data_IF_556876129177
#
_entry.id   IF_556876129177
#
_cell.length_a   1.000
_cell.length_b   1.000
_cell.length_c   1.000
_cell.angle_alpha   90.00
_cell.angle_beta   90.00
_cell.angle_gamma   90.00
#
_symmetry.space_group_name_H-M   'P 1'
#
loop_
_entity.id
_entity.type
_entity.pdbx_description
1 polymer ?
#
# COMPACT_ATOMS: atom_id res chain seq x y z
N UNK A 1 -17.09 -6.70 -1.97
CA UNK A 1 -15.60 -6.29 -2.56
C UNK A 1 -16.05 -6.18 -4.01
N UNK A 2 -15.93 -5.13 -4.18
CA UNK A 2 -15.54 -4.10 -5.41
C UNK A 2 -14.42 -4.49 -6.02
N UNK A 3 -14.15 -5.19 -7.62
CA UNK A 3 -13.09 -5.05 -8.38
C UNK A 3 -12.65 -3.82 -9.79
N UNK A 4 -11.03 -3.64 -9.78
CA UNK A 4 -10.62 -2.85 -10.68
C UNK A 4 -9.56 -3.51 -11.20
N UNK A 5 -9.09 -2.64 -12.42
CA UNK A 5 -8.16 -3.03 -12.90
C UNK A 5 -7.15 -2.40 -12.38
N UNK A 6 -5.72 -3.41 -12.37
CA UNK A 6 -4.71 -3.09 -12.06
C UNK A 6 -3.47 -2.55 -13.48
N UNK A 7 -3.61 -1.24 -13.09
CA UNK A 7 -2.66 -0.45 -13.73
C UNK A 7 -3.04 -0.79 -15.73
N UNK A 8 -2.52 -0.60 -16.34
CA UNK A 8 -2.77 -0.89 -17.61
C UNK A 8 -2.36 -2.32 -18.21
N UNK A 9 -3.06 -2.92 -17.28
CA UNK A 9 -3.68 -4.95 -17.60
C UNK A 9 -4.77 -5.14 -17.36
N UNK A 10 -4.82 -6.09 -18.26
CA UNK A 10 -6.15 -7.03 -18.06
C UNK A 10 -6.67 -7.70 -16.81
N UNK A 11 -5.83 -7.05 -15.70
CA UNK A 11 -5.70 -7.99 -14.42
C UNK A 11 -6.96 -7.30 -13.41
N UNK A 12 -8.16 -7.96 -13.11
CA UNK A 12 -8.66 -7.76 -11.96
C UNK A 12 -8.45 -7.75 -10.68
N UNK A 13 -8.09 -7.03 -9.92
CA UNK A 13 -8.24 -7.25 -8.53
C UNK A 13 -8.85 -6.35 -7.43
N UNK A 14 -9.23 -7.12 -6.33
CA UNK A 14 -10.58 -6.58 -5.27
C UNK A 14 -10.07 -4.97 -5.13
N UNK A 15 -10.98 -4.43 -4.97
CA UNK A 15 -10.69 -2.83 -4.55
C UNK A 15 -10.01 -2.42 -3.41
N UNK A 16 -9.64 -3.05 -2.92
CA UNK A 16 -8.85 -3.24 -0.97
C UNK A 16 -8.01 -4.52 -1.00
N UNK A 17 -6.90 -3.91 -0.77
CA UNK A 17 -5.88 -5.30 -0.63
C UNK A 17 -5.89 -5.82 1.22
N UNK A 18 -5.45 -7.07 0.69
CA UNK A 18 -5.14 -7.66 2.49
C UNK A 18 -3.87 -7.10 2.58
N UNK A 19 -3.28 -6.76 3.48
CA UNK A 19 -1.65 -6.73 4.24
C UNK A 19 -1.33 -7.58 4.74
N UNK A 20 -0.33 -8.01 4.76
CA UNK A 20 -0.34 -9.00 5.94
C UNK A 20 0.66 -9.01 7.15
N UNK A 21 1.21 -7.77 6.93
CA UNK A 21 2.38 -7.23 8.04
C UNK A 21 2.43 -8.39 9.56
N UNK A 22 1.29 -8.29 9.86
CA UNK A 22 0.44 -8.86 10.97
C UNK A 22 0.45 -9.96 10.89
N UNK A 23 0.74 -10.95 10.11
CA UNK A 23 0.84 -12.69 10.15
C UNK A 23 1.89 -13.03 10.54
N UNK A 24 1.83 -13.69 11.92
CA UNK A 24 3.02 -14.08 12.48
C UNK A 24 3.47 -13.45 13.54
N UNK A 25 4.22 -13.76 14.43
CA UNK A 25 4.42 -13.68 16.05
C UNK A 25 6.14 -12.68 16.52
N UNK A 26 7.20 -13.21 15.78
CA UNK A 26 8.47 -13.00 15.47
C UNK A 26 8.29 -11.45 15.70
N UNK A 27 8.59 -10.38 15.13
CA UNK A 27 8.00 -8.93 15.98
C UNK A 27 7.86 -8.84 17.69
N UNK A 28 7.13 -10.27 18.15
CA UNK A 28 6.84 -9.96 19.59
C UNK A 28 5.26 -9.34 19.34
N UNK A 29 4.44 -8.88 18.17
CA UNK A 29 3.43 -8.45 18.22
C UNK A 29 2.83 -8.62 16.61
N UNK A 30 1.59 -9.50 16.21
CA UNK A 30 0.86 -10.28 15.08
C UNK A 30 -0.50 -11.26 15.73
N UNK A 31 -0.48 -11.81 14.60
CA UNK A 31 -1.40 -12.62 14.33
C UNK A 31 -1.06 -14.02 14.36
N UNK A 32 -1.60 -15.03 15.26
CA UNK A 32 -1.73 -16.26 15.33
C UNK A 32 -1.69 -16.94 13.76
N UNK A 33 -1.30 -18.31 13.35
CA UNK A 33 -1.98 -18.97 12.49
C UNK A 33 -3.29 -19.03 12.38
N UNK A 34 -4.27 -19.22 13.11
CA UNK A 34 -5.56 -19.84 13.31
C UNK A 34 -5.83 -17.98 13.01
N UNK A 35 -6.25 -17.57 13.67
CA UNK A 35 -6.14 -15.57 13.23
C UNK A 35 -6.07 -15.67 11.76
N UNK A 36 -5.20 -15.39 11.64
CA UNK A 36 -4.24 -15.22 10.40
C UNK A 36 -5.00 -16.10 9.08
N UNK A 37 -5.56 -17.19 9.38
CA UNK A 37 -6.67 -18.32 8.76
C UNK A 37 -7.96 -17.80 8.48
N UNK A 38 -8.49 -17.16 10.05
CA UNK A 38 -9.99 -17.09 9.64
C UNK A 38 -9.96 -15.46 8.99
N UNK A 39 -9.09 -14.45 9.12
CA UNK A 39 -8.83 -13.10 8.16
C UNK A 39 -8.56 -13.63 7.21
N UNK A 40 -8.06 -14.52 6.54
CA UNK A 40 -7.42 -14.51 5.05
C UNK A 40 -9.54 -15.61 4.76
N UNK A 41 -10.21 -16.40 5.19
CA UNK A 41 -11.08 -16.99 4.97
C UNK A 41 -12.08 -15.88 4.59
N UNK A 42 -12.33 -14.95 5.92
CA UNK A 42 -13.13 -14.06 5.50
C UNK A 42 -13.34 -12.99 4.27
N UNK A 43 -11.56 -12.95 4.40
CA UNK A 43 -11.43 -11.96 2.78
C UNK A 43 -11.83 -12.72 1.76
N UNK A 44 -11.42 -13.84 1.67
CA UNK A 44 -11.93 -14.81 0.10
C UNK A 44 -13.70 -15.03 0.20
N UNK A 45 -14.04 -15.09 1.13
CA UNK A 45 -15.80 -15.56 1.53
C UNK A 45 -16.24 -13.90 0.54
N UNK A 46 -15.78 -12.60 1.29
CA UNK A 46 -15.80 -11.34 0.76
C UNK A 46 -15.80 -11.29 -0.64
N UNK A 47 -14.79 -12.36 -1.74
CA UNK A 47 -15.16 -11.80 -2.62
C UNK A 47 -12.90 -11.56 -2.44
N UNK A 48 -12.26 -11.35 -1.53
CA UNK A 48 -11.17 -10.40 -2.04
C UNK A 48 -10.28 -11.55 -2.58
N UNK A 49 -9.30 -10.49 -3.57
CA UNK A 49 -8.11 -11.49 -3.98
C UNK A 49 -6.84 -11.16 -4.37
N UNK A 50 -6.43 -9.48 -3.75
CA UNK A 50 -5.29 -9.09 -3.85
C UNK A 50 -5.11 -9.20 -2.25
N UNK A 51 -3.82 -10.52 -2.31
CA UNK A 51 -2.74 -9.91 -0.77
C UNK A 51 -1.79 -9.61 -1.05
N UNK A 52 -1.08 -8.66 -0.17
CA UNK A 52 -0.13 -8.15 -0.03
C UNK A 52 0.82 -8.54 1.25
N UNK A 53 2.05 -8.96 1.00
CA UNK A 53 3.17 -9.30 1.97
C UNK A 53 4.41 -9.00 1.57
N UNK A 54 5.75 -9.47 2.04
CA UNK A 54 6.69 -8.67 2.53
C UNK A 54 7.88 -9.99 3.03
N UNK A 55 8.89 -10.20 2.20
CA UNK A 55 9.97 -10.72 3.29
C UNK A 55 10.23 -10.47 4.28
N UNK A 56 10.31 -8.75 4.98
CA UNK A 56 10.98 -8.64 6.02
C UNK A 56 9.77 -8.81 7.15
N UNK A 57 8.34 -8.90 6.89
CA UNK A 57 7.22 -9.07 7.69
C UNK A 57 7.61 -10.37 8.59
N UNK A 58 7.45 -9.97 9.53
CA UNK A 58 7.46 -10.88 10.76
C UNK A 58 8.97 -12.25 10.23
N UNK A 59 9.92 -11.28 9.74
CA UNK A 59 11.24 -12.06 9.35
C UNK A 59 11.04 -13.27 8.49
N UNK A 60 10.45 -12.85 7.79
CA UNK A 60 9.80 -14.56 6.71
C UNK A 60 8.62 -14.96 7.41
N UNK A 61 8.13 -14.62 8.69
CA UNK A 61 7.09 -15.99 9.12
C UNK A 61 5.63 -15.40 8.34
N UNK A 62 5.46 -13.88 7.67
CA UNK A 62 3.88 -13.88 6.90
C UNK A 62 3.95 -15.10 6.13
N UNK A 63 4.90 -14.70 5.31
CA UNK A 63 5.16 -15.59 3.85
C UNK A 63 5.21 -17.14 4.04
N UNK A 64 5.77 -17.81 5.39
CA UNK A 64 5.37 -18.46 5.75
C UNK A 64 3.78 -19.47 6.32
N UNK A 65 3.27 -18.40 6.29
CA UNK A 65 1.85 -18.85 7.47
C UNK A 65 1.17 -18.70 6.13
N UNK A 66 1.23 -17.77 5.06
CA UNK A 66 0.56 -17.72 3.32
C UNK A 66 0.90 -18.84 2.46
N UNK A 67 1.91 -19.75 2.88
CA UNK A 67 2.65 -20.36 1.93
C UNK A 67 1.22 -21.83 2.46
N UNK A 68 1.28 -21.80 3.68
CA UNK A 68 0.67 -22.87 4.18
C UNK A 68 -1.14 -22.73 3.75
N UNK A 69 -1.31 -21.26 4.25
CA UNK A 69 -2.81 -21.13 4.42
C UNK A 69 -3.33 -20.93 2.72
N UNK A 70 -2.47 -20.74 1.79
CA UNK A 70 -3.11 -20.61 0.55
C UNK A 70 -2.60 -22.36 -0.41
N UNK A 71 -2.20 -23.36 0.23
CA UNK A 71 -2.44 -24.70 -0.45
C UNK A 71 -3.49 -25.53 -0.86
N UNK A 72 -3.93 -25.47 -1.82
CA UNK A 72 -5.16 -25.47 -2.74
C UNK A 72 -5.65 -24.45 -3.64
N UNK A 73 -5.60 -23.54 -2.78
CA UNK A 73 -6.44 -22.51 -3.60
C UNK A 73 -5.72 -20.90 -3.87
N UNK A 74 -4.43 -21.42 -3.98
CA UNK A 74 -3.13 -20.16 -4.63
C UNK A 74 -3.94 -19.50 -6.08
N UNK A 75 -4.38 -20.21 -6.78
CA UNK A 75 -4.88 -19.22 -7.84
C UNK A 75 -6.14 -18.55 -7.83
N UNK A 76 -6.55 -18.22 -6.76
CA UNK A 76 -7.79 -17.74 -6.43
C UNK A 76 -7.53 -16.23 -6.12
N UNK A 77 -6.11 -16.12 -5.66
CA UNK A 77 -5.19 -14.50 -5.45
C UNK A 77 -4.42 -14.22 -6.13
N UNK A 78 -4.71 -13.07 -6.35
CA UNK A 78 -3.75 -12.38 -6.61
C UNK A 78 -2.30 -11.62 -5.78
N UNK A 79 -1.36 -12.16 -5.91
CA UNK A 79 -0.24 -12.54 -4.63
C UNK A 79 0.77 -11.24 -5.14
N UNK A 80 0.92 -10.77 -3.85
CA UNK A 80 2.28 -9.84 -4.39
C UNK A 80 3.21 -9.54 -2.79
N UNK A 81 4.16 -10.08 -3.39
CA UNK A 81 5.29 -9.55 -1.95
C UNK A 81 6.69 -8.88 -2.32
N UNK A 82 7.23 -8.47 -1.47
CA UNK A 82 8.38 -7.20 -2.05
C UNK A 82 9.63 -7.57 -1.14
N UNK A 83 10.75 -7.07 -1.88
CA UNK A 83 12.14 -7.14 -1.56
C UNK A 83 13.04 -5.93 -1.17
N UNK A 84 14.13 -6.23 -0.53
CA UNK A 84 14.97 -5.21 -0.28
C UNK A 84 15.60 -5.08 0.88
N UNK A 85 14.66 -5.60 2.06
CA UNK A 85 15.25 -5.65 3.89
C UNK A 85 15.51 -6.76 4.03
N UNK A 86 15.61 -8.07 3.23
CA UNK A 86 15.50 -9.31 3.76
C UNK A 86 14.68 -10.18 5.25
N UNK A 87 14.70 -11.39 4.73
CA UNK A 87 13.71 -11.84 5.75
C UNK A 87 14.26 -12.21 7.14
N UNK A 88 15.53 -11.63 7.49
CA UNK A 88 16.39 -11.44 9.20
C UNK A 88 16.62 -10.46 9.47
N UNK A 89 17.14 -10.08 10.64
CA UNK A 89 17.40 -9.24 11.57
C UNK A 89 18.98 -8.95 10.94
N UNK A 90 19.33 -10.13 10.75
CA UNK A 90 20.86 -10.14 10.68
C UNK A 90 21.08 -9.95 9.46
N UNK A 91 20.41 -9.89 8.32
CA UNK A 91 20.66 -9.74 6.53
C UNK A 91 21.81 -9.16 6.11
N UNK A 92 22.47 -9.72 5.66
CA UNK A 92 23.82 -8.99 5.15
C UNK A 92 23.47 -8.38 3.97
N UNK A 93 24.21 -7.05 3.38
CA UNK A 93 24.39 -6.53 2.21
C UNK A 93 23.79 -7.59 0.98
N UNK A 94 24.22 -8.60 0.87
CA UNK A 94 23.98 -8.81 -0.39
C UNK A 94 22.45 -9.99 -0.32
N UNK A 95 22.10 -9.37 0.56
CA UNK A 95 20.26 -9.95 0.08
C UNK A 95 20.07 -8.87 0.57
N UNK A 96 20.47 -7.53 1.10
CA UNK A 96 19.37 -6.03 1.16
C UNK A 96 20.08 -5.39 -0.18
N UNK A 97 19.21 -4.30 0.13
CA UNK A 97 19.05 -3.08 -0.70
C UNK A 97 18.57 -3.66 -2.26
N UNK A 98 18.78 -2.88 -3.64
CA UNK A 98 18.15 -3.10 -4.68
C UNK A 98 18.75 -4.12 -5.27
N UNK A 99 20.37 -3.86 -5.14
CA UNK A 99 20.74 -4.91 -6.47
C UNK A 99 20.49 -6.08 -7.06
N UNK A 100 20.23 -6.16 -8.34
CA UNK A 100 20.49 -7.64 -8.64
C UNK A 100 20.35 -9.00 -8.56
N UNK A 101 21.36 -8.81 -8.04
CA UNK A 101 21.76 -10.31 -6.81
C UNK A 101 20.73 -10.28 -5.44
N UNK A 102 20.55 -9.42 -4.93
CA UNK A 102 19.56 -9.03 -3.82
C UNK A 102 18.23 -9.66 -3.99
N UNK A 103 17.66 -9.03 -5.38
CA UNK A 103 16.90 -9.43 -5.98
C UNK A 103 16.54 -10.79 -6.59
N UNK A 104 17.50 -11.68 -6.92
CA UNK A 104 17.24 -12.69 -7.38
C UNK A 104 17.44 -13.72 -5.93
N UNK A 105 18.20 -13.56 -5.00
CA UNK A 105 18.12 -14.23 -3.83
C UNK A 105 16.98 -13.98 -3.00
N UNK A 106 16.56 -13.03 -2.75
CA UNK A 106 15.13 -12.87 -2.16
C UNK A 106 14.03 -13.19 -2.91
N UNK A 107 13.83 -12.96 -4.46
CA UNK A 107 12.79 -13.53 -5.02
C UNK A 107 12.83 -15.30 -4.76
N UNK A 108 13.99 -16.11 -4.99
CA UNK A 108 13.57 -17.72 -4.64
C UNK A 108 13.23 -18.05 -3.33
N UNK A 109 14.07 -17.38 -2.07
CA UNK A 109 13.43 -17.23 -0.73
C UNK A 109 12.16 -17.05 -0.58
N UNK A 110 11.55 -15.84 -1.27
CA UNK A 110 10.25 -15.80 -1.25
C UNK A 110 9.03 -16.90 -1.25
N UNK A 111 9.81 -17.50 -3.05
CA UNK A 111 9.45 -18.82 -3.79
C UNK A 111 8.75 -20.02 -2.92
N UNK A 112 10.24 -19.95 -1.80
CA UNK A 112 10.26 -21.18 -1.10
C UNK A 112 9.29 -21.00 0.10
N UNK A 113 9.12 -19.90 0.60
CA UNK A 113 8.20 -19.78 1.96
C UNK A 113 6.70 -19.79 1.79
N UNK A 114 6.67 -18.54 0.48
CA UNK A 114 5.43 -18.90 0.03
C UNK A 114 4.90 -20.90 -0.55
N UNK A 115 5.26 -21.26 -0.81
CA UNK A 115 5.07 -22.41 -1.34
C UNK A 115 4.55 -22.57 -2.95
N UNK A 116 4.85 -21.69 -3.62
CA UNK A 116 5.02 -21.32 -5.05
C UNK A 116 5.84 -21.71 -5.91
N UNK A 117 5.63 -21.39 -7.56
CA UNK A 117 6.37 -21.34 -8.33
C UNK A 117 5.97 -19.91 -8.46
N UNK A 118 5.05 -18.91 -8.70
CA UNK A 118 5.05 -17.50 -9.04
C UNK A 118 4.63 -16.40 -7.98
N UNK A 119 4.85 -15.20 -8.10
CA UNK A 119 4.43 -14.56 -7.46
C UNK A 119 4.25 -13.43 -8.45
N UNK A 120 2.59 -12.89 -8.53
CA UNK A 120 1.51 -12.22 -9.65
C UNK A 120 2.09 -10.96 -9.73
N UNK A 121 2.85 -10.15 -7.73
CA UNK A 121 3.04 -8.81 -7.82
C UNK A 121 4.28 -8.27 -7.30
N UNK A 122 5.33 -7.75 -7.73
CA UNK A 122 6.92 -8.53 -7.37
C UNK A 122 7.16 -6.84 -6.98
N UNK A 123 7.39 -6.64 -5.86
CA UNK A 123 8.28 -4.56 -5.22
C UNK A 123 9.39 -4.85 -5.05
N UNK A 124 9.70 -3.85 -5.36
CA UNK A 124 11.29 -3.45 -5.13
C UNK A 124 10.35 -2.44 -3.63
N UNK A 125 10.56 -2.86 -2.49
CA UNK A 125 10.12 -2.33 -1.36
C UNK A 125 10.77 -0.99 -1.13
N UNK A 126 11.76 -0.61 -0.58
CA UNK A 126 12.44 0.55 -0.89
C UNK A 126 13.59 0.89 -1.54
N UNK A 127 13.73 2.59 -1.74
CA UNK A 127 14.61 2.63 -2.71
C UNK A 127 16.07 2.54 -1.87
N UNK A 128 16.86 2.19 -2.52
CA UNK A 128 17.99 2.75 -1.71
C UNK A 128 19.49 3.32 -1.91
N UNK A 129 18.98 4.25 -3.09
CA UNK A 129 19.30 5.28 -3.85
C UNK A 129 20.46 4.87 -4.48
N UNK A 130 21.49 3.74 -4.32
CA UNK A 130 22.43 3.22 -5.20
C UNK A 130 21.88 2.68 -6.33
N UNK A 131 21.19 2.22 -6.30
CA UNK A 131 20.93 0.79 -7.84
C UNK A 131 20.10 2.00 -8.50
N UNK A 132 20.96 1.63 -9.73
CA UNK A 132 20.38 2.55 -11.01
C UNK A 132 19.39 1.78 -11.70
N UNK A 133 18.11 2.98 -12.02
CA UNK A 133 16.68 2.55 -12.51
C UNK A 133 16.88 1.14 -13.61
N UNK A 134 18.19 1.43 -14.49
CA UNK A 134 18.18 0.09 -15.40
C UNK A 134 18.60 -1.14 -15.00
N UNK A 135 19.10 -1.46 -13.93
CA UNK A 135 19.85 -2.55 -13.17
C UNK A 135 18.56 -3.15 -12.89
N UNK A 136 17.39 -2.13 -12.11
CA UNK A 136 16.00 -2.41 -11.41
C UNK A 136 14.89 -3.45 -12.68
N UNK A 137 15.08 -2.72 -14.06
CA UNK A 137 14.33 -2.57 -14.87
C UNK A 137 14.60 -3.69 -15.44
N UNK A 138 16.21 -4.64 -15.72
CA UNK A 138 16.30 -5.27 -16.36
C UNK A 138 16.49 -6.61 -15.35
N UNK A 139 16.76 -6.29 -14.19
CA UNK A 139 16.34 -7.44 -13.26
C UNK A 139 15.27 -7.75 -12.95
N UNK A 140 14.18 -7.34 -12.83
CA UNK A 140 12.54 -7.47 -12.83
C UNK A 140 11.88 -8.45 -14.29
N UNK A 141 12.37 -7.66 -15.65
CA UNK A 141 12.44 -8.62 -16.58
C UNK A 141 12.89 -10.16 -16.57
N UNK A 142 14.48 -10.27 -16.25
CA UNK A 142 14.68 -11.59 -16.00
C UNK A 142 14.12 -12.61 -15.21
N UNK A 143 13.57 -12.07 -14.05
CA UNK A 143 12.65 -12.93 -13.21
C UNK A 143 11.32 -12.90 -13.89
N UNK A 144 10.84 -11.81 -14.46
CA UNK A 144 9.58 -12.12 -15.48
C UNK A 144 10.01 -12.79 -16.63
N UNK A 145 11.08 -12.94 -17.75
CA UNK A 145 11.44 -14.22 -18.59
C UNK A 145 11.37 -15.55 -17.82
N UNK A 146 12.12 -15.69 -16.60
CA UNK A 146 11.56 -16.42 -16.26
C UNK A 146 10.90 -17.47 -15.41
N UNK A 147 9.38 -16.65 -15.48
CA UNK A 147 8.23 -17.10 -14.73
C UNK A 147 8.27 -17.07 -13.44
N UNK A 148 9.12 -16.10 -13.37
CA UNK A 148 8.89 -16.00 -11.16
C UNK A 148 8.05 -15.12 -10.92
N UNK A 149 7.94 -14.12 -11.55
CA UNK A 149 6.81 -12.68 -11.29
C UNK A 149 6.27 -12.91 -12.78
N UNK A 150 4.78 -12.09 -12.43
CA UNK A 150 4.27 -11.80 -13.50
C UNK A 150 4.28 -10.36 -14.03
N UNK A 151 4.21 -9.27 -12.91
CA UNK A 151 3.89 -7.77 -12.90
C UNK A 151 5.24 -7.41 -11.92
N UNK A 152 5.55 -5.93 -12.18
CA UNK A 152 6.00 -5.42 -11.30
C UNK A 152 5.77 -4.08 -10.73
N UNK A 153 6.23 -3.78 -9.57
CA UNK A 153 5.87 -2.31 -8.69
C UNK A 153 6.90 -1.88 -8.31
N UNK A 154 6.83 -0.56 -7.69
CA UNK A 154 7.72 0.24 -7.15
C UNK A 154 6.94 0.75 -5.57
N UNK A 155 7.62 0.44 -4.42
CA UNK A 155 7.37 1.09 -2.98
C UNK A 155 7.89 2.21 -2.54
N UNK A 156 7.53 2.85 -2.11
CA UNK A 156 8.21 3.83 -1.35
C UNK A 156 9.27 4.79 -2.30
N UNK A 157 9.51 4.60 -3.53
CA UNK A 157 10.06 5.64 -4.34
C UNK A 157 9.43 6.75 -4.55
N UNK A 158 10.46 7.75 -5.01
CA UNK A 158 9.79 9.38 -5.29
C UNK A 158 9.34 8.95 -6.79
N UNK A 159 8.72 10.41 -6.90
CA UNK A 159 7.59 10.15 -8.45
C UNK A 159 8.66 10.19 -9.36
N UNK A 160 9.59 10.84 -9.97
CA UNK A 160 10.77 10.94 -10.55
C UNK A 160 11.30 9.73 -10.69
N UNK A 161 11.69 8.65 -9.90
CA UNK A 161 12.25 7.49 -10.32
C UNK A 161 11.25 6.44 -11.01
N UNK A 162 9.66 6.46 -10.42
CA UNK A 162 8.83 5.88 -10.43
C UNK A 162 8.83 5.94 -12.34
N UNK A 163 8.58 7.23 -12.70
CA UNK A 163 8.68 7.32 -13.92
C UNK A 163 9.67 7.01 -14.75
N UNK A 164 10.97 7.34 -14.82
CA UNK A 164 12.23 6.97 -14.98
C UNK A 164 11.82 5.44 -15.05
N UNK A 165 11.89 4.45 -14.43
CA UNK A 165 11.76 3.17 -14.28
C UNK A 165 10.51 2.88 -15.04
N UNK A 166 9.77 3.23 -14.39
CA UNK A 166 8.55 3.15 -16.01
C UNK A 166 8.96 2.81 -17.53
N UNK A 167 9.38 4.35 -18.00
CA UNK A 167 9.90 4.97 -19.32
C UNK A 167 10.74 3.95 -19.64
N UNK A 168 11.77 3.06 -18.93
CA UNK A 168 12.72 2.35 -19.37
C UNK A 168 11.93 1.30 -19.64
N UNK A 169 10.91 0.67 -18.79
CA UNK A 169 10.66 -0.77 -18.82
C UNK A 169 9.79 -0.37 -20.27
N UNK A 170 8.67 0.54 -20.98
CA UNK A 170 8.19 0.77 -21.95
C UNK A 170 9.79 0.69 -23.11
N UNK A 171 10.46 1.29 -23.22
CA UNK A 171 11.33 1.73 -23.91
C UNK A 171 11.95 0.88 -24.25
N UNK A 172 12.44 -0.44 -23.62
CA UNK A 172 13.35 -1.90 -23.52
C UNK A 172 11.63 -2.63 -23.60
N UNK A 173 10.84 -2.70 -23.79
CA UNK A 173 9.93 -3.62 -24.05
C UNK A 173 9.80 -4.82 -22.64
N UNK A 174 10.31 -4.06 -21.81
CA UNK A 174 10.77 -5.19 -20.11
C UNK A 174 9.23 -5.22 -19.86
N UNK A 175 9.28 -5.91 -18.53
CA UNK A 175 8.00 -6.52 -17.70
C UNK A 175 7.52 -5.24 -17.26
N UNK A 176 6.10 -4.35 -17.15
CA UNK A 176 5.78 -3.28 -16.93
C UNK A 176 5.51 -2.98 -15.48
N UNK A 177 5.97 -1.75 -15.16
CA UNK A 177 5.54 -1.23 -13.72
C UNK A 177 4.29 -0.49 -13.70
N UNK A 178 3.47 -1.75 -13.67
CA UNK A 178 2.15 -1.43 -12.86
C UNK A 178 1.21 -1.20 -11.71
N UNK A 179 2.22 -0.92 -11.01
CA UNK A 179 1.80 -0.04 -9.57
C UNK A 179 2.72 0.45 -8.43
N UNK A 180 2.22 1.18 -8.17
CA UNK A 180 3.15 1.67 -6.94
C UNK A 180 2.50 2.17 -5.56
N UNK A 181 3.44 1.29 -4.77
CA UNK A 181 3.09 2.06 -3.11
C UNK A 181 3.73 2.70 -2.14
N UNK A 182 2.78 3.34 -1.63
CA UNK A 182 3.10 4.32 -0.67
C UNK A 182 2.32 4.51 0.31
N UNK A 183 2.91 5.31 1.65
CA UNK A 183 1.98 5.61 2.58
C UNK A 183 1.47 6.82 2.22
N UNK A 184 -0.91 6.74 2.51
CA UNK A 184 -1.41 8.10 2.03
C UNK A 184 -2.53 7.48 3.04
N UNK A 185 -2.86 8.57 4.09
CA UNK A 185 -4.15 8.84 4.98
C UNK A 185 -4.79 10.14 4.92
N UNK A 186 -5.77 10.45 5.83
CA UNK A 186 -5.53 11.73 6.14
C UNK A 186 -4.46 12.57 6.72
N UNK A 187 -3.53 12.21 7.43
CA UNK A 187 -2.65 12.76 8.05
C UNK A 187 -1.33 12.33 7.77
N UNK A 188 -1.39 11.86 6.12
CA UNK A 188 -0.20 11.82 5.25
C UNK A 188 -0.57 11.67 3.92
N UNK A 189 -0.67 12.99 3.29
CA UNK A 189 -0.88 13.67 1.93
C UNK A 189 -0.18 13.90 0.91
N UNK A 190 1.22 13.71 1.18
CA UNK A 190 2.24 14.28 1.02
C UNK A 190 2.30 13.40 -0.93
N UNK A 191 1.78 12.25 -0.99
CA UNK A 191 2.26 11.85 -2.36
C UNK A 191 0.93 12.57 -3.26
N UNK A 192 -0.30 13.60 -2.48
CA UNK A 192 -0.81 14.47 -3.62
C UNK A 192 0.17 15.80 -4.46
N UNK A 193 1.55 15.78 -3.96
CA UNK A 193 2.11 16.55 -4.58
C UNK A 193 2.18 16.16 -6.02
N UNK A 194 2.92 15.31 -6.03
CA UNK A 194 3.50 14.52 -7.54
C UNK A 194 3.08 13.22 -7.67
N UNK A 195 3.21 12.27 -6.60
CA UNK A 195 3.26 10.62 -6.97
C UNK A 195 1.40 10.07 -7.73
N UNK A 196 0.78 10.82 -6.88
CA UNK A 196 -0.41 10.19 -7.53
C UNK A 196 -0.98 10.83 -8.95
N UNK A 197 -0.09 12.11 -9.28
CA UNK A 197 -0.76 12.53 -10.73
C UNK A 197 0.41 12.17 -11.21
N UNK A 198 1.72 11.34 -11.06
CA UNK A 198 2.34 10.45 -11.25
C UNK A 198 2.15 9.55 -12.09
N UNK A 199 1.07 8.60 -10.98
CA UNK A 199 0.55 7.42 -11.22
C UNK A 199 -0.84 7.43 -12.17
N UNK A 200 -1.05 8.62 -12.19
CA UNK A 200 -2.63 8.68 -13.28
C UNK A 200 -1.98 9.28 -14.62
N UNK A 201 -0.90 9.93 -14.54
CA UNK A 201 -0.54 9.82 -15.95
C UNK A 201 0.41 9.03 -16.69
N UNK A 202 1.04 8.14 -16.27
CA UNK A 202 1.66 6.71 -16.14
C UNK A 202 0.72 5.77 -16.50
N UNK A 203 -0.44 5.51 -15.99
CA UNK A 203 -1.35 4.63 -15.79
C UNK A 203 -0.89 3.61 -14.68
N UNK A 204 -0.35 3.43 -13.97
CA UNK A 204 0.01 3.19 -13.00
C UNK A 204 -0.90 3.07 -11.45
N UNK A 205 -0.81 1.88 -10.97
CA UNK A 205 -2.27 2.11 -9.76
C UNK A 205 -1.69 2.00 -8.09
N UNK A 206 -2.30 3.30 -7.83
CA UNK A 206 -1.42 3.55 -6.92
C UNK A 206 -2.46 2.73 -5.56
N UNK A 207 -1.31 2.18 -4.59
CA UNK A 207 -1.63 1.55 -3.76
C UNK A 207 -1.29 1.83 -2.42
N UNK A 208 -1.77 1.77 -1.58
CA UNK A 208 -1.70 3.08 0.01
C UNK A 208 -1.19 1.98 1.11
N UNK A 209 -0.51 1.68 1.59
CA UNK A 209 -0.34 1.45 2.92
C UNK A 209 -0.68 2.49 4.35
N UNK A 210 -1.06 1.93 5.10
CA UNK A 210 -1.63 2.93 6.33
C UNK A 210 -2.59 4.03 6.65
N UNK A 211 -3.56 3.25 5.42
CA UNK A 211 -4.81 4.26 5.64
C UNK A 211 -5.48 4.21 7.09
N UNK A 212 -4.82 4.07 7.62
CA UNK A 212 -5.60 4.72 9.48
C UNK A 212 -4.56 4.78 10.13
N UNK A 213 -3.72 5.89 9.19
CA UNK A 213 -2.45 6.12 9.96
C UNK A 213 -2.01 5.77 11.32
N UNK A 214 -1.67 4.36 10.82
CA UNK A 214 -1.02 3.37 11.88
C UNK A 214 -2.15 3.44 13.25
N UNK A 215 -3.52 3.48 13.16
CA UNK A 215 -4.76 3.28 13.71
C UNK A 215 -4.99 4.71 14.33
N UNK A 216 -3.85 5.84 14.59
CA UNK A 216 -4.21 7.19 15.10
C UNK A 216 -5.94 7.45 14.67
N UNK A 217 -5.90 7.35 13.46
CA UNK A 217 -7.38 7.65 12.62
C UNK A 217 -9.03 6.57 13.21
N UNK A 218 -8.20 6.12 14.03
CA UNK A 218 -9.62 4.50 14.79
C UNK A 218 -10.55 5.44 16.18
N UNK A 219 -9.28 6.97 16.57
CA UNK A 219 -9.59 7.12 17.78
C UNK A 219 -8.94 6.41 18.92
N UNK A 220 -9.18 5.12 19.18
CA UNK A 220 -8.35 4.19 20.07
C UNK A 220 -7.35 4.58 20.92
N UNK A 221 -6.38 5.32 20.56
CA UNK A 221 -5.44 5.83 21.35
C UNK A 221 -6.14 7.06 22.39
N UNK A 222 -6.74 7.94 22.24
CA UNK A 222 -7.45 8.84 22.84
C UNK A 222 -8.53 8.01 24.05
N UNK A 223 -8.90 6.51 23.82
CA UNK A 223 -9.44 5.96 24.43
C UNK A 223 -8.91 4.70 25.35
N UNK A 224 -7.84 5.03 25.34
CA UNK A 224 -6.01 4.48 26.16
C UNK A 224 -6.57 3.27 25.81
N UNK A 225 -6.86 2.42 24.53
CA UNK A 225 -6.57 1.02 24.44
C UNK A 225 -5.69 0.89 23.73
N UNK A 226 -5.01 -0.36 24.27
CA UNK A 226 -3.95 -0.67 23.48
C UNK A 226 -3.85 -1.32 22.18
N UNK A 227 -2.67 -1.20 21.37
CA UNK A 227 -2.98 -1.36 19.99
C UNK A 227 -1.33 -2.09 19.79
N UNK A 228 -1.11 -1.32 18.54
CA UNK A 228 0.38 -1.38 17.64
C UNK A 228 1.31 -1.04 17.98
N UNK A 229 1.05 0.48 18.49
CA UNK A 229 2.10 0.83 19.74
C UNK A 229 2.86 0.69 20.73
N UNK A 230 1.79 -0.22 21.29
CA UNK A 230 2.71 -1.00 22.47
C UNK A 230 3.53 -2.08 21.67
N UNK A 231 2.58 -2.75 20.98
CA UNK A 231 3.88 -3.93 20.47
C UNK A 231 5.17 -4.01 19.20
N UNK A 232 5.33 -2.66 19.44
CA UNK A 232 5.94 -1.99 18.72
C UNK A 232 7.02 -0.82 19.75
N UNK A 233 7.63 -0.76 20.81
CA UNK A 233 7.88 -0.62 21.93
C UNK A 233 7.16 1.30 22.16
N UNK A 234 6.10 1.38 22.18
CA UNK A 234 5.34 2.90 22.15
C UNK A 234 5.56 3.20 21.07
N UNK A 235 6.43 3.23 20.21
CA UNK A 235 6.46 3.71 18.38
C UNK A 235 5.08 3.54 18.25
N UNK A 236 4.55 4.56 17.89
CA UNK A 236 3.48 5.06 17.25
C UNK A 236 3.86 5.47 15.48
N UNK A 237 3.62 5.25 14.54
CA UNK A 237 4.09 5.63 13.00
C UNK A 237 3.23 7.17 13.10
N UNK A 238 1.80 7.23 13.02
CA UNK A 238 1.52 8.63 13.27
C UNK A 238 1.01 9.25 14.77
N UNK A 239 1.37 9.83 15.54
CA UNK A 239 0.76 9.76 17.11
C UNK A 239 -0.19 11.16 16.46
N UNK A 240 -1.36 11.46 17.30
CA UNK A 240 -2.18 12.90 17.56
C UNK A 240 -1.41 13.44 18.51
N UNK A 241 -0.48 14.38 17.80
CA UNK A 241 0.59 15.33 17.98
C UNK A 241 0.53 16.57 18.05
N UNK A 242 -0.21 17.10 17.65
CA UNK A 242 -0.74 18.20 17.16
C UNK A 242 -2.06 18.31 16.88
N UNK A 243 -2.65 19.59 17.07
CA UNK A 243 -3.94 20.23 16.69
C UNK A 243 -4.49 19.68 15.21
N UNK A 244 -3.86 20.25 14.51
CA UNK A 244 -4.41 19.92 13.01
C UNK A 244 -4.56 18.10 12.89
N UNK A 245 -3.95 17.20 13.85
CA UNK A 245 -4.29 15.60 13.83
C UNK A 245 -5.60 15.35 14.75
N UNK A 246 -5.26 16.16 15.71
CA UNK A 246 -6.66 16.12 16.26
C UNK A 246 -8.08 16.29 15.75
N UNK A 247 -7.80 17.78 14.79
CA UNK A 247 -9.00 17.97 14.19
C UNK A 247 -9.38 17.41 13.08
N UNK A 248 -8.52 16.25 12.34
CA UNK A 248 -8.75 15.44 11.54
C UNK A 248 -9.49 14.18 12.47
N UNK A 249 -8.96 13.84 13.40
CA UNK A 249 -9.49 12.42 14.10
C UNK A 249 -11.11 13.00 14.80
N UNK A 250 -11.14 14.91 14.91
CA UNK A 250 -12.70 14.58 15.67
C UNK A 250 -13.43 15.14 14.29
N UNK A 251 -12.84 15.28 13.09
CA UNK A 251 -14.16 15.31 11.84
C UNK A 251 -13.88 13.85 11.41
N UNK A 252 -13.39 12.97 11.58
CA UNK A 252 -13.36 11.62 11.60
C UNK A 252 -14.71 10.76 12.41
N UNK A 253 -14.47 10.91 13.58
CA UNK A 253 -15.74 10.95 14.79
C UNK A 253 -17.17 11.41 14.43
N UNK A 254 -16.83 12.48 13.91
CA UNK A 254 -18.37 13.02 13.30
C UNK A 254 -18.79 12.69 12.04
N UNK A 255 -18.12 12.38 11.34
CA UNK A 255 -18.50 11.89 10.39
C UNK A 255 -19.37 10.49 10.05
N UNK A 256 -17.95 9.72 11.28
CA UNK A 256 -18.51 8.37 11.45
C UNK A 256 -20.10 8.08 12.25
N UNK A 257 -20.08 9.21 12.76
CA UNK A 257 -21.57 9.20 13.78
C UNK A 257 -22.44 9.68 12.73
N UNK A 258 -22.21 10.10 12.04
CA UNK A 258 -23.54 10.99 10.89
C UNK A 258 -23.92 9.94 10.33
N UNK A 259 -22.93 8.99 9.65
CA UNK A 259 -23.05 7.56 8.81
C UNK A 259 -23.63 6.63 9.73
N UNK A 260 -23.78 6.75 11.02
CA UNK A 260 -23.81 5.10 11.19
C UNK A 260 -22.33 3.83 10.95
N UNK A 261 -21.19 4.40 11.19
CA UNK A 261 -20.24 3.48 10.45
C UNK A 261 -19.33 3.83 11.49
N UNK A 262 -18.22 3.51 11.85
CA UNK A 262 -17.11 3.50 12.46
C UNK A 262 -15.82 4.49 11.81
N UNK A 263 -15.02 5.14 12.66
CA UNK A 263 -14.00 5.69 12.14
C UNK A 263 -13.65 5.18 10.96
N UNK A 264 -12.35 3.69 11.22
CA UNK A 264 -11.43 3.18 10.68
C UNK A 264 -12.65 3.19 8.87
N UNK A 265 -13.83 3.17 9.06
CA UNK A 265 -14.69 2.96 7.54
C UNK A 265 -14.70 4.33 7.19
N UNK A 266 -14.69 5.59 7.50
CA UNK A 266 -14.77 6.70 7.08
C UNK A 266 -13.40 6.80 6.66
N UNK A 267 -11.99 6.42 7.65
CA UNK A 267 -10.61 6.76 7.08
C UNK A 267 -10.39 5.75 5.97
N UNK A 268 -10.70 4.66 5.80
CA UNK A 268 -10.58 3.67 4.58
C UNK A 268 -10.99 4.40 3.09
N UNK A 269 -12.80 4.44 3.22
CA UNK A 269 -13.49 4.67 2.77
C UNK A 269 -12.46 6.31 1.80
N UNK A 270 -12.61 6.97 2.43
CA UNK A 270 -11.42 8.64 2.26
C UNK A 270 -10.16 8.35 1.47
N UNK A 271 -9.53 7.46 1.76
CA UNK A 271 -8.46 6.63 0.80
C UNK A 271 -9.33 6.58 -0.60
N UNK A 272 -9.97 5.56 -0.74
CA UNK A 272 -10.55 4.76 -1.46
C UNK A 272 -10.99 5.88 -2.61
N UNK A 273 -11.96 6.65 -2.10
CA UNK A 273 -12.35 7.84 -2.89
C UNK A 273 -11.13 8.59 -3.73
N UNK A 274 -9.75 8.89 -2.95
CA UNK A 274 -8.92 8.99 -4.00
C UNK A 274 -8.37 8.66 -5.62
N UNK A 275 -9.35 7.45 -5.62
CA UNK A 275 -8.85 6.33 -6.40
C UNK A 275 -7.44 5.32 -6.43
N UNK A 276 -7.57 5.38 -5.00
CA UNK A 276 -6.26 4.35 -4.22
C UNK A 276 -6.80 2.83 -4.18
N UNK A 277 -6.46 2.17 -4.20
CA UNK A 277 -6.24 0.36 -3.72
C UNK A 277 -5.51 0.75 -2.03
N UNK A 278 -6.50 0.66 -0.95
CA UNK A 278 -6.20 0.96 0.37
C UNK A 278 -5.84 -0.47 0.63
N UNK A 279 -4.47 -0.47 1.16
CA UNK A 279 -3.94 -2.06 2.01
C UNK A 279 -4.80 -2.02 3.60
N UNK A 280 -5.72 -2.97 3.70
CA UNK A 280 -5.81 -3.12 5.41
C UNK A 280 -4.70 -4.35 5.96
N UNK A 281 -4.67 -3.78 6.95
CA UNK A 281 -3.51 -4.85 7.56
C UNK A 281 -4.33 -4.92 9.42
N UNK A 282 -5.25 -5.72 9.50
CA UNK A 282 -5.97 -6.38 10.10
C UNK A 282 -4.94 -7.44 11.34
N UNK A 283 -5.42 -7.18 12.48
CA UNK A 283 -4.82 -8.62 13.71
C UNK A 283 -5.50 -9.17 14.14
N UNK A 284 -7.00 -9.25 13.95
CA UNK A 284 -8.11 -9.88 13.87
C UNK A 284 -9.24 -10.02 13.38
N UNK A 285 -9.89 -10.98 13.10
CA UNK A 285 -11.28 -10.97 12.03
C UNK A 285 -12.28 -9.75 12.14
N UNK A 286 -12.28 -9.75 13.84
CA UNK A 286 -13.18 -8.40 14.23
C UNK A 286 -12.69 -7.66 13.97
N UNK A 287 -11.43 -7.01 13.75
CA UNK A 287 -10.92 -5.92 12.87
C UNK A 287 -10.95 -5.89 10.90
N UNK A 288 -10.59 -7.12 10.45
CA UNK A 288 -11.41 -7.08 9.51
C UNK A 288 -12.50 -7.04 8.70
N UNK A 289 -13.54 -7.54 9.51
CA UNK A 289 -14.96 -7.35 9.29
C UNK A 289 -15.69 -5.97 9.77
N UNK A 290 -14.94 -4.83 10.54
CA UNK A 290 -14.87 -3.89 10.60
C UNK A 290 -14.40 -2.82 9.69
N UNK A 291 -12.91 -3.11 8.86
CA UNK A 291 -12.32 -2.37 7.89
C UNK A 291 -13.30 -2.63 6.58
N UNK A 292 -13.25 -4.00 6.42
CA UNK A 292 -13.62 -4.09 5.08
C UNK A 292 -15.27 -3.34 4.53
N UNK A 293 -16.07 -3.17 5.52
CA UNK A 293 -17.11 -2.65 5.58
C UNK A 293 -17.11 -1.14 5.69
N UNK A 294 -16.17 -0.23 4.94
CA UNK A 294 -15.83 1.02 4.55
C UNK A 294 -16.55 0.97 3.45
N UNK A 295 -16.47 0.18 2.34
CA UNK A 295 -17.68 0.00 1.30
C UNK A 295 -18.99 0.74 1.39
N UNK A 296 -19.55 0.08 2.54
CA UNK A 296 -20.74 0.93 3.18
C UNK A 296 -21.02 2.14 3.91
N UNK A 297 -19.95 3.35 3.86
CA UNK A 297 -19.93 4.06 5.13
C UNK A 297 -20.31 5.39 3.55
N UNK A 298 -20.38 5.46 2.34
CA UNK A 298 -20.95 6.20 1.42
C UNK A 298 -20.66 7.95 1.87
N UNK A 299 -19.81 7.98 1.80
CA UNK A 299 -19.07 9.67 1.90
C UNK A 299 -19.72 10.01 1.06
N UNK A 300 -20.48 11.50 1.46
CA UNK A 300 -20.90 12.52 0.68
C UNK A 300 -19.38 13.15 -0.11
N UNK A 301 -20.06 13.99 -1.01
CA UNK A 301 -18.93 14.96 -1.25
C UNK A 301 -18.64 16.16 -0.71
N UNK A 302 -19.68 16.59 0.07
CA UNK A 302 -19.65 17.86 1.34
C UNK A 302 -18.69 16.89 2.27
N UNK A 303 -19.34 15.74 2.78
CA UNK A 303 -17.97 14.90 3.91
C UNK A 303 -16.41 14.78 3.22
N UNK A 304 -16.23 14.64 1.82
CA UNK A 304 -14.91 14.26 1.40
C UNK A 304 -14.14 15.43 1.41
N UNK A 305 -15.14 16.96 1.06
CA UNK A 305 -14.79 18.23 1.45
C UNK A 305 -13.91 18.90 2.11
N UNK A 306 -15.36 18.14 3.62
CA UNK A 306 -14.78 18.07 4.97
C UNK A 306 -13.51 18.13 5.46
N UNK A 307 -13.21 16.88 5.53
CA UNK A 307 -11.74 15.78 5.40
C UNK A 307 -10.70 16.36 4.44
N UNK A 308 -10.67 16.93 3.07
CA UNK A 308 -10.20 17.53 2.70
C UNK A 308 -10.06 18.74 3.56
N UNK A 309 -10.27 19.71 3.76
CA UNK A 309 -10.27 20.84 4.54
C UNK A 309 -9.35 20.95 5.38
N UNK A 310 -9.87 19.93 6.70
CA UNK A 310 -9.26 19.53 7.94
C UNK A 310 -8.00 18.52 8.02
N UNK A 311 -7.84 18.31 6.89
CA UNK A 311 -6.37 17.43 6.55
C UNK A 311 -5.31 18.19 5.67
N UNK A 312 -5.45 19.38 5.30
CA UNK A 312 -5.02 20.15 4.21
C UNK A 312 -3.50 20.33 4.63
N UNK A 313 -2.57 20.41 3.80
CA UNK A 313 -1.18 20.18 4.16
C UNK A 313 -0.39 21.35 3.49
N UNK A 314 0.67 22.25 3.77
CA UNK A 314 0.71 23.32 2.98
C UNK A 314 1.62 22.53 2.10
N UNK A 315 1.24 22.66 0.80
CA UNK A 315 1.78 22.84 -0.75
C UNK A 315 2.51 23.69 -1.09
N UNK A 316 4.15 23.73 -0.29
CA UNK A 316 4.59 24.87 -0.34
C UNK A 316 5.12 25.18 -2.04
N UNK A 317 5.07 24.23 -2.84
CA UNK A 317 5.17 24.55 -4.09
C UNK A 317 4.55 25.61 -5.17
N UNK A 318 4.53 27.22 -4.50
CA UNK A 318 4.12 28.07 -5.00
C UNK A 318 4.01 27.66 -6.57
N UNK A 319 3.01 26.91 -7.09
CA UNK A 319 2.65 26.65 -8.78
C UNK A 319 2.06 28.32 -9.07
N UNK A 320 1.28 28.92 -8.22
CA UNK A 320 0.72 30.16 -8.11
C UNK A 320 1.15 31.35 -9.66
N UNK A 321 2.80 31.32 -9.57
CA UNK A 321 3.42 32.43 -10.39
C UNK A 321 3.54 31.52 -12.41
N UNK A 322 3.54 30.44 -12.18
CA UNK A 322 3.43 29.28 -13.35
C UNK A 322 2.02 29.45 -13.96
N UNK A 323 0.98 29.14 -12.90
CA UNK A 323 -0.04 29.49 -13.52
C UNK A 323 -0.71 30.44 -14.14
N UNK A 324 -0.94 32.00 -13.25
CA UNK A 324 -0.61 32.82 -13.46
C UNK A 324 -0.35 33.28 -14.73
N UNK A 325 0.95 32.64 -15.32
CA UNK A 325 2.02 33.12 -16.36
C UNK A 325 0.94 32.27 -17.61
N UNK A 326 1.15 31.07 -17.37
CA UNK A 326 0.09 30.16 -18.52
C UNK A 326 -1.41 30.53 -18.95
N UNK A 327 -1.88 31.33 -17.98
CA UNK A 327 -3.09 32.12 -18.35
C UNK A 327 -3.47 33.17 -18.81
N UNK A 328 -1.93 33.40 -19.28
CA UNK A 328 -1.69 35.01 -20.31
C UNK A 328 -1.05 34.70 -21.49
N UNK A 329 -0.14 33.01 -21.25
CA UNK A 329 0.25 32.31 -22.49
C UNK A 329 -0.28 31.75 -23.45
N UNK A 330 -1.81 30.82 -22.91
CA UNK A 330 -2.67 30.22 -23.33
C UNK A 330 -4.18 31.11 -23.35
N UNK A 331 -4.62 31.96 -24.03
CA UNK A 331 -5.89 32.28 -23.55
C UNK A 331 -6.81 31.24 -24.39
N UNK A 332 -8.09 30.93 -23.01
CA UNK A 332 -9.28 30.13 -23.95
C UNK A 332 -8.88 28.53 -23.25
N UNK A 333 -7.89 28.07 -22.93
CA UNK A 333 -8.04 27.22 -22.02
C UNK A 333 -8.37 26.56 -20.90
N UNK A 334 -9.63 26.21 -20.48
CA UNK A 334 -10.07 26.00 -18.97
C UNK A 334 -8.66 25.36 -18.38
N UNK A 335 -8.38 25.30 -17.05
CA UNK A 335 -7.26 24.76 -16.40
C UNK A 335 -8.04 23.67 -15.41
N UNK A 336 -8.34 22.43 -16.08
CA UNK A 336 -9.01 21.24 -15.61
C UNK A 336 -8.48 20.92 -14.08
#
# INVERSE_FOLDING_TARGET
VKYQILGNTGVRVSSVALGTANFGMRWGYGASLDESRAILDAFAEDGGNFIDTADVYQFGESEEFLGALLQGRRENFFLATKYSSGASKAAGGLVTGNSRRAMVSSVESSLKRLKTDRIDLYWVHHPDDITPSEELVRGLEDLSRAGKILYAGLSNFSAWRLARAATLAELSRAVPIVASQFQYSLVSRQPERDMLKACQALQITPITWSPLGGGMLTGKYRAGEKGRAEGMGGKVFQAENNEQRSAILDEVLAIATENGASPDQVAIAWVAAQECIPIIGPRTQAQYVSNVGFSGANLTEAQIDRLNSVSQFDNDIKTAPVQALLEHVIPGKPVA
#
